data_IF_352530007175
#
_entry.id   IF_352530007175
#
_cell.length_a   1.000
_cell.length_b   1.000
_cell.length_c   1.000
_cell.angle_alpha   90.00
_cell.angle_beta   90.00
_cell.angle_gamma   90.00
#
_symmetry.space_group_name_H-M   'P 1'
#
loop_
_entity.id
_entity.type
_entity.pdbx_description
1 polymer ?
#
# COMPACT_ATOMS: atom_id res chain seq x y z
N UNK A 1 -15.27 5.38 -33.66
CA UNK A 1 -15.65 4.72 -32.90
C UNK A 1 -14.79 4.47 -31.84
N UNK A 2 -14.49 5.67 -30.84
CA UNK A 2 -13.19 5.53 -29.67
C UNK A 2 -13.87 5.20 -28.60
N UNK A 3 -13.04 4.11 -28.14
CA UNK A 3 -13.52 2.91 -27.10
C UNK A 3 -13.55 3.79 -25.82
N UNK A 4 -14.04 4.55 -25.49
CA UNK A 4 -13.43 5.04 -24.02
C UNK A 4 -13.61 4.06 -22.91
N UNK A 5 -12.66 3.55 -22.57
CA UNK A 5 -13.12 2.18 -21.48
C UNK A 5 -13.25 3.46 -20.01
N UNK A 6 -14.50 3.26 -19.60
CA UNK A 6 -14.22 3.97 -18.13
C UNK A 6 -13.30 3.63 -17.16
N UNK A 7 -12.35 4.36 -16.47
CA UNK A 7 -11.34 4.51 -15.61
C UNK A 7 -12.68 4.50 -14.39
N UNK A 8 -12.29 3.50 -13.42
CA UNK A 8 -13.39 3.72 -12.37
C UNK A 8 -13.77 5.59 -12.07
N UNK A 9 -14.90 5.52 -11.41
CA UNK A 9 -15.13 6.97 -10.96
C UNK A 9 -14.87 7.25 -9.88
N UNK A 10 -13.60 7.88 -9.66
CA UNK A 10 -12.90 8.14 -8.41
C UNK A 10 -11.53 8.41 -7.77
N UNK A 11 -10.53 7.74 -9.42
CA UNK A 11 -9.43 8.44 -10.06
C UNK A 11 -9.26 8.81 -11.60
N UNK A 12 -9.41 10.48 -11.14
CA UNK A 12 -8.67 11.12 -12.29
C UNK A 12 -7.27 10.52 -11.85
N UNK A 13 -6.80 10.67 -13.47
CA UNK A 13 -4.89 10.34 -12.76
C UNK A 13 -4.60 11.71 -12.36
N UNK A 14 -3.93 11.26 -11.18
CA UNK A 14 -3.39 11.91 -10.54
C UNK A 14 -1.99 12.43 -10.87
N UNK A 15 -1.78 13.72 -11.05
CA UNK A 15 -0.42 14.55 -11.17
C UNK A 15 0.67 13.70 -10.69
N UNK A 16 2.05 12.74 -10.99
CA UNK A 16 3.18 12.50 -9.63
C UNK A 16 3.12 13.47 -8.66
N UNK A 17 3.22 14.82 -8.90
CA UNK A 17 2.94 15.95 -7.68
C UNK A 17 2.05 15.74 -7.00
N UNK A 18 0.31 15.27 -7.03
CA UNK A 18 -0.83 15.29 -6.34
C UNK A 18 -0.75 13.99 -5.64
N UNK A 19 -0.17 12.70 -6.22
CA UNK A 19 0.07 11.50 -5.80
C UNK A 19 1.46 12.15 -4.36
N UNK A 20 2.50 12.52 -4.75
CA UNK A 20 3.37 12.42 -3.59
C UNK A 20 2.88 13.43 -2.15
N UNK A 21 1.64 14.44 -3.14
CA UNK A 21 1.35 15.22 -1.80
C UNK A 21 0.16 14.13 -0.56
N UNK A 22 -0.72 13.73 -1.72
CA UNK A 22 -1.61 12.79 -1.07
C UNK A 22 -1.00 11.17 -0.35
N UNK A 23 0.22 10.89 -0.73
CA UNK A 23 0.67 9.89 -0.35
C UNK A 23 1.25 10.27 1.15
N UNK A 24 1.94 11.74 1.11
CA UNK A 24 2.44 12.16 2.43
C UNK A 24 1.32 12.35 3.53
N UNK A 25 0.17 12.57 2.82
CA UNK A 25 -1.39 12.89 3.67
C UNK A 25 -1.68 11.56 4.20
N UNK A 26 -1.29 10.57 3.53
CA UNK A 26 -2.02 9.20 4.28
C UNK A 26 -0.88 8.72 5.42
N UNK A 27 0.45 8.69 4.58
CA UNK A 27 1.58 8.30 6.09
C UNK A 27 1.58 9.69 7.13
N UNK A 28 1.44 10.68 6.71
CA UNK A 28 1.39 11.55 8.60
C UNK A 28 0.50 10.80 9.18
N UNK A 29 -0.88 10.30 8.62
CA UNK A 29 -1.89 10.28 9.17
C UNK A 29 -2.01 8.59 10.19
N UNK A 30 -1.24 7.94 9.21
CA UNK A 30 -1.01 6.15 9.59
C UNK A 30 -0.23 6.54 10.84
N UNK A 31 1.30 6.81 10.22
CA UNK A 31 1.85 6.86 11.66
C UNK A 31 1.72 7.95 12.67
N UNK A 32 0.85 8.56 12.37
CA UNK A 32 0.08 9.65 13.60
C UNK A 32 -0.94 8.52 14.60
N UNK A 33 -1.29 7.92 13.71
CA UNK A 33 -2.52 6.38 14.74
C UNK A 33 -1.61 5.85 15.49
N UNK A 34 -0.56 5.27 14.77
CA UNK A 34 0.22 4.21 15.16
C UNK A 34 1.03 4.41 16.48
N UNK A 35 1.59 5.28 16.43
CA UNK A 35 2.36 6.23 17.40
C UNK A 35 1.34 6.80 18.79
N UNK A 36 -0.07 6.59 18.63
CA UNK A 36 -1.15 6.76 19.49
C UNK A 36 -1.36 8.43 19.60
N UNK A 37 -0.86 9.33 18.59
CA UNK A 37 -1.13 10.60 18.31
C UNK A 37 -2.10 11.31 17.88
N UNK A 38 -2.58 10.26 17.33
CA UNK A 38 -4.10 10.68 16.65
C UNK A 38 -4.56 9.35 17.06
N UNK A 39 -6.02 9.53 17.32
CA UNK A 39 -7.15 9.18 17.18
C UNK A 39 -8.46 8.49 15.96
N UNK A 40 -7.97 7.62 15.52
CA UNK A 40 -8.72 7.29 14.29
C UNK A 40 -10.04 5.94 14.65
N UNK A 41 -10.71 5.96 13.91
CA UNK A 41 -12.11 4.61 14.02
C UNK A 41 -10.62 3.67 13.04
N UNK A 42 -11.47 2.51 13.37
CA UNK A 42 -10.90 1.67 12.70
C UNK A 42 -11.15 1.90 10.99
N UNK A 43 -12.40 2.10 10.72
CA UNK A 43 -13.22 2.46 9.37
C UNK A 43 -11.98 2.94 8.68
N UNK A 44 -11.89 4.47 9.49
CA UNK A 44 -11.07 5.80 8.51
C UNK A 44 -9.46 4.95 8.16
N UNK A 45 -9.38 4.23 9.31
CA UNK A 45 -7.06 3.89 9.10
C UNK A 45 -7.30 2.90 8.22
N UNK A 46 -8.67 1.94 7.72
CA UNK A 46 -8.44 0.95 6.96
C UNK A 46 -8.60 1.79 5.53
N UNK A 47 -9.31 2.75 5.55
CA UNK A 47 -9.55 3.51 4.21
C UNK A 47 -8.45 4.18 3.88
N UNK A 48 -7.64 5.01 4.55
CA UNK A 48 -6.30 5.41 4.43
C UNK A 48 -5.47 4.58 3.90
N UNK A 49 -5.04 3.22 4.66
CA UNK A 49 -4.63 2.52 4.26
C UNK A 49 -4.01 1.56 2.85
N UNK A 50 -5.70 1.65 2.43
CA UNK A 50 -6.10 1.13 1.47
C UNK A 50 -6.11 1.92 -0.13
N UNK A 51 -6.08 3.31 0.22
CA UNK A 51 -5.95 4.42 -0.54
C UNK A 51 -4.67 4.51 -0.93
N UNK A 52 -3.44 4.57 0.23
CA UNK A 52 -2.42 4.61 0.32
C UNK A 52 -1.73 3.34 -0.56
N UNK A 53 -2.20 2.41 -0.30
CA UNK A 53 -1.62 0.62 -1.07
C UNK A 53 -2.36 1.29 -2.57
N UNK A 54 -3.23 1.37 -2.88
CA UNK A 54 -3.73 1.47 -4.33
C UNK A 54 -2.50 2.44 -5.17
N UNK A 55 -2.47 3.68 -4.45
CA UNK A 55 -1.37 4.62 -5.05
C UNK A 55 0.36 4.37 -5.08
N UNK A 56 0.62 3.31 -3.87
CA UNK A 56 2.09 3.24 -4.29
C UNK A 56 1.93 2.54 -5.38
N UNK A 57 1.16 1.08 -5.56
CA UNK A 57 0.77 -0.18 -6.16
C UNK A 57 1.18 0.08 -7.51
N UNK A 58 0.37 1.87 -7.65
CA UNK A 58 0.21 2.39 -9.40
C UNK A 58 1.15 2.76 -9.75
N UNK A 59 2.46 2.96 -8.95
CA UNK A 59 3.60 3.83 -8.85
C UNK A 59 4.99 2.98 -8.57
N UNK A 60 4.75 1.87 -8.27
CA UNK A 60 5.78 0.78 -7.59
C UNK A 60 7.31 1.28 -7.73
N UNK A 61 7.17 1.51 -8.75
CA UNK A 61 9.16 1.54 -9.60
C UNK A 61 9.50 3.10 -9.49
N UNK A 62 8.61 3.95 -9.62
CA UNK A 62 9.15 5.50 -9.47
C UNK A 62 9.47 5.95 -8.03
N UNK A 63 10.66 6.78 -8.75
CA UNK A 63 11.61 7.14 -7.63
C UNK A 63 11.04 8.06 -6.74
N UNK A 64 9.63 8.87 -6.81
CA UNK A 64 9.29 10.05 -6.04
C UNK A 64 8.28 9.39 -5.35
N UNK A 65 7.59 7.93 -5.86
CA UNK A 65 7.32 7.60 -4.75
C UNK A 65 7.71 7.31 -3.58
N UNK A 66 8.88 5.70 -4.03
CA UNK A 66 9.73 5.74 -3.63
C UNK A 66 10.42 6.85 -2.10
N UNK A 67 10.65 7.80 -2.73
CA UNK A 67 10.90 8.98 -1.82
C UNK A 67 10.19 9.27 -0.65
N UNK A 68 8.98 9.56 -1.26
CA UNK A 68 7.82 9.80 -0.12
C UNK A 68 7.36 8.66 0.74
N UNK A 69 7.71 6.82 0.12
CA UNK A 69 7.79 6.30 1.22
C UNK A 69 8.53 6.09 2.36
N UNK A 70 9.05 6.28 1.76
CA UNK A 70 10.70 6.55 2.64
C UNK A 70 10.63 7.54 4.08
N UNK A 71 10.01 8.66 4.14
CA UNK A 71 9.36 9.84 5.21
C UNK A 71 8.76 8.78 5.95
N UNK A 72 7.96 8.32 5.85
CA UNK A 72 6.73 7.46 7.06
C UNK A 72 6.83 6.25 6.89
N UNK A 73 7.28 5.50 8.37
CA UNK A 73 6.93 4.56 8.33
C UNK A 73 6.04 3.30 7.62
N UNK A 74 5.03 3.65 8.03
CA UNK A 74 3.59 3.04 7.73
C UNK A 74 3.71 3.10 6.08
N UNK A 75 3.89 3.82 5.56
CA UNK A 75 3.81 3.93 3.96
C UNK A 75 5.39 3.05 3.51
N UNK A 76 6.83 3.03 4.32
CA UNK A 76 7.73 2.50 3.85
C UNK A 76 7.67 0.44 3.65
N UNK A 77 6.72 0.30 5.03
CA UNK A 77 6.06 -1.12 5.40
C UNK A 77 5.35 -1.62 4.51
N UNK A 78 3.97 -0.82 3.94
CA UNK A 78 3.37 -0.63 2.70
C UNK A 78 4.04 -0.91 1.50
N UNK A 79 4.88 -0.09 1.17
CA UNK A 79 5.92 -0.40 -0.03
C UNK A 79 6.54 -1.66 -0.15
N UNK A 80 7.61 -2.06 0.67
CA UNK A 80 7.84 -3.25 0.95
C UNK A 80 7.17 -4.37 0.62
N UNK A 81 6.08 -4.26 1.80
CA UNK A 81 5.00 -5.58 1.44
C UNK A 81 4.26 -5.68 0.01
N UNK A 82 4.29 -4.41 -0.89
CA UNK A 82 4.13 -4.41 -2.44
C UNK A 82 5.03 -4.89 -3.09
N UNK A 83 6.44 -4.86 -2.98
CA UNK A 83 7.72 -5.22 -3.87
C UNK A 83 7.94 -6.61 -3.09
N UNK A 84 7.60 -7.41 -1.80
CA UNK A 84 7.43 -8.38 -1.37
C UNK A 84 6.39 -9.48 -2.34
N UNK A 85 4.99 -8.95 -2.24
CA UNK A 85 3.99 -9.50 -3.34
C UNK A 85 4.27 -9.70 -4.63
N UNK A 86 4.96 -8.80 -5.17
CA UNK A 86 5.08 -8.89 -6.53
C UNK A 86 6.54 -9.48 -6.61
N UNK A 87 7.53 -9.88 -6.04
CA UNK A 87 8.64 -10.73 -6.16
C UNK A 87 7.92 -11.63 -6.25
N UNK A 88 6.80 -12.29 -4.52
CA UNK A 88 6.46 -14.31 -4.95
C UNK A 88 5.50 -13.72 -6.39
N UNK A 89 4.53 -13.22 -6.46
CA UNK A 89 4.40 -13.39 -8.16
C UNK A 89 4.89 -13.43 -9.15
N UNK A 90 6.04 -12.35 -9.22
CA UNK A 90 7.03 -13.12 -10.54
C UNK A 90 8.00 -14.73 -10.52
N UNK A 91 7.37 -15.74 -9.04
CA UNK A 91 8.31 -16.49 -8.78
C UNK A 91 9.79 -16.29 -7.89
N UNK A 92 10.02 -15.41 -8.14
CA UNK A 92 11.77 -14.32 -7.55
C UNK A 92 11.86 -14.83 -6.19
N UNK A 93 11.07 -15.02 -5.70
CA UNK A 93 10.85 -15.25 -4.01
C UNK A 93 9.67 -16.69 -3.74
N UNK A 94 10.70 -17.44 -3.30
CA UNK A 94 9.83 -18.97 -2.63
C UNK A 94 9.28 -18.74 -1.25
N UNK A 95 7.84 -18.90 -0.78
CA UNK A 95 7.71 -19.20 0.34
C UNK A 95 7.51 -19.86 0.65
N UNK A 96 7.97 -20.58 1.78
CA UNK A 96 7.87 -22.00 2.32
C UNK A 96 6.91 -22.00 3.29
N UNK A 97 5.86 -22.75 2.88
CA UNK A 97 4.36 -23.01 2.79
C UNK A 97 4.83 -24.02 4.00
N UNK A 98 4.95 -23.18 5.53
CA UNK A 98 4.99 -24.65 6.33
C UNK A 98 3.98 -25.77 6.59
N UNK A 99 4.02 -26.26 6.57
CA UNK A 99 2.71 -27.44 6.43
C UNK A 99 2.31 -27.80 8.01
N UNK A 100 2.96 -27.99 8.57
CA UNK A 100 3.51 -28.46 9.61
C UNK A 100 2.28 -27.82 10.98
N UNK A 101 2.06 -26.71 10.76
CA UNK A 101 1.24 -25.85 11.88
C UNK A 101 -0.41 -26.20 11.80
N UNK A 102 -0.77 -26.88 10.67
CA UNK A 102 -2.14 -27.22 10.30
C UNK A 102 -2.42 -28.74 10.87
N UNK A 103 -1.13 -29.76 11.34
CA UNK A 103 -1.55 -30.88 12.07
C UNK A 103 -1.52 -30.79 14.08
N UNK A 104 -0.92 -29.52 14.16
CA UNK A 104 -0.99 -29.00 15.75
C UNK A 104 -2.71 -28.84 15.73
N UNK A 105 -3.70 -27.72 15.02
CA UNK A 105 -4.60 -27.52 15.31
C UNK A 105 -5.95 -28.51 15.57
N UNK A 106 -5.58 -30.34 15.01
CA UNK A 106 -6.08 -31.05 14.99
C UNK A 106 -5.43 -32.43 16.23
N UNK A 107 -4.74 -32.11 16.67
CA UNK A 107 -4.45 -33.29 17.82
C UNK A 107 -4.97 -32.56 18.83
#
# INVERSE_FOLDING_TARGET
MTNIKAAAPGLAALTPEEVRVELGRYGMMLDAADSRRLVLSPRLYREAAVRAKTMIQSQLESFECMAVCSEYPSLTELHNGLLFERQVQLGMVSVPVNVNWLQEARS
#
